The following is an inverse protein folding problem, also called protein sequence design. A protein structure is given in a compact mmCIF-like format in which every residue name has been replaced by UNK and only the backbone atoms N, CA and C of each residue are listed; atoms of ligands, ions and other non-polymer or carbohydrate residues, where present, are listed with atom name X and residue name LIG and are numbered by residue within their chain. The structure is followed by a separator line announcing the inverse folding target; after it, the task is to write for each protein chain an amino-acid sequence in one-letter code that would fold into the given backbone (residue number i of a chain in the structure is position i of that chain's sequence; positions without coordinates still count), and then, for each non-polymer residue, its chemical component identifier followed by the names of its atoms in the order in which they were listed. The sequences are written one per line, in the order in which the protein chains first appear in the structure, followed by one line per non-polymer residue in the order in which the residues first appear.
data_IF_088941463160
#
_entry.id   IF_088941463160
#
_cell.length_a   1.000
_cell.length_b   1.000
_cell.length_c   1.000
_cell.angle_alpha   90.00
_cell.angle_beta   90.00
_cell.angle_gamma   90.00
#
_symmetry.space_group_name_H-M   'P 1'
#
loop_
_entity.id
_entity.type
_entity.pdbx_description
1 polymer ?
#
# COMPACT_ATOMS: atom_id res chain seq x y z
N UNK A 1 -72.36 -4.49 -35.31
CA UNK A 1 -70.97 -5.32 -35.35
C UNK A 1 -69.97 -4.44 -35.96
N UNK A 2 -69.00 -4.19 -34.19
CA UNK A 2 -67.79 -3.12 -34.13
C UNK A 2 -66.35 -4.18 -34.38
N UNK A 3 -65.63 -3.52 -35.69
CA UNK A 3 -63.92 -4.59 -35.86
C UNK A 3 -63.50 -4.14 -34.63
N UNK A 4 -62.82 -5.12 -34.23
CA UNK A 4 -61.65 -5.27 -33.31
C UNK A 4 -59.98 -4.60 -33.82
N UNK A 5 -59.54 -3.64 -34.02
CA UNK A 5 -58.34 -3.19 -34.04
C UNK A 5 -57.47 -4.43 -33.14
N UNK A 6 -56.31 -5.29 -33.84
CA UNK A 6 -55.33 -5.58 -32.74
C UNK A 6 -53.81 -4.38 -33.15
N UNK A 7 -53.64 -4.11 -32.02
CA UNK A 7 -52.67 -3.46 -31.82
C UNK A 7 -51.30 -4.23 -31.42
N UNK A 8 -50.76 -4.46 -32.45
CA UNK A 8 -48.97 -5.05 -31.84
C UNK A 8 -48.22 -4.31 -31.27
N UNK A 9 -47.68 -4.57 -30.42
CA UNK A 9 -46.65 -4.01 -29.34
C UNK A 9 -45.26 -4.86 -29.50
N UNK A 10 -44.44 -4.12 -30.79
CA UNK A 10 -42.98 -4.33 -30.36
C UNK A 10 -42.49 -4.00 -29.76
N UNK A 11 -41.72 -5.01 -28.64
CA UNK A 11 -40.97 -4.87 -27.78
C UNK A 11 -39.37 -4.61 -28.53
N UNK A 12 -38.81 -3.65 -28.23
CA UNK A 12 -37.62 -3.31 -28.19
C UNK A 12 -36.57 -3.78 -27.18
N UNK A 13 -35.96 -4.93 -27.22
CA UNK A 13 -35.51 -5.43 -26.08
C UNK A 13 -33.97 -4.62 -26.00
N UNK A 14 -33.25 -3.49 -25.65
CA UNK A 14 -32.35 -3.00 -25.50
C UNK A 14 -31.22 -4.11 -24.71
N UNK A 15 -30.52 -4.86 -25.51
CA UNK A 15 -28.93 -5.38 -25.12
C UNK A 15 -28.23 -4.84 -24.41
N UNK A 16 -28.08 -4.27 -23.47
CA UNK A 16 -26.91 -3.78 -22.73
C UNK A 16 -26.15 -4.88 -22.64
N UNK A 17 -25.26 -4.77 -23.31
CA UNK A 17 -23.80 -5.99 -23.04
C UNK A 17 -22.73 -4.75 -22.28
N UNK A 18 -22.87 -5.74 -20.78
CA UNK A 18 -22.11 -5.48 -19.88
C UNK A 18 -20.57 -5.98 -20.40
N UNK A 19 -19.85 -5.01 -20.52
CA UNK A 19 -18.47 -5.40 -20.82
C UNK A 19 -17.57 -5.54 -18.98
N UNK A 20 -17.61 -6.75 -18.84
CA UNK A 20 -17.03 -7.30 -17.30
C UNK A 20 -15.33 -6.94 -17.77
N UNK A 21 -15.04 -6.14 -17.98
CA UNK A 21 -13.48 -6.53 -18.06
C UNK A 21 -13.20 -7.75 -17.15
N UNK A 22 -12.61 -8.41 -17.68
CA UNK A 22 -11.98 -9.20 -16.88
C UNK A 22 -10.53 -8.92 -16.15
N UNK A 23 -10.12 -9.06 -14.96
CA UNK A 23 -9.38 -8.54 -14.00
C UNK A 23 -8.23 -10.11 -14.53
N UNK A 24 -7.26 -9.70 -15.52
CA UNK A 24 -6.38 -10.93 -16.03
C UNK A 24 -5.96 -11.37 -14.47
N UNK A 25 -6.35 -12.93 -14.02
CA UNK A 25 -5.50 -13.50 -13.23
C UNK A 25 -4.26 -14.08 -13.48
N UNK A 26 -3.45 -12.98 -13.28
CA UNK A 26 -2.04 -13.42 -13.48
C UNK A 26 -1.70 -14.51 -12.61
N UNK A 27 -1.47 -16.13 -13.90
CA UNK A 27 -1.38 -17.65 -13.84
C UNK A 27 0.27 -17.51 -12.72
N UNK A 28 0.20 -17.59 -11.97
CA UNK A 28 0.97 -18.90 -11.15
C UNK A 28 2.88 -18.93 -11.28
N UNK A 29 2.99 -17.63 -12.13
CA UNK A 29 4.39 -17.86 -11.86
C UNK A 29 5.25 -17.11 -10.81
N UNK A 30 6.00 -17.96 -10.16
CA UNK A 30 6.69 -17.65 -9.40
C UNK A 30 7.12 -16.34 -9.27
N UNK A 31 7.33 -15.21 -8.40
CA UNK A 31 7.96 -13.75 -8.37
C UNK A 31 9.29 -13.79 -8.70
N UNK A 32 9.75 -13.43 -10.07
CA UNK A 32 10.85 -12.96 -10.01
C UNK A 32 11.17 -11.76 -9.37
N UNK A 33 12.39 -12.32 -8.37
CA UNK A 33 13.14 -10.90 -7.47
C UNK A 33 13.75 -10.09 -8.26
N UNK A 34 13.65 -10.10 -9.44
CA UNK A 34 14.34 -8.72 -10.73
C UNK A 34 13.24 -8.14 -11.09
N UNK A 35 13.73 -6.82 -11.20
CA UNK A 35 12.94 -5.33 -11.11
C UNK A 35 12.07 -5.77 -12.67
N UNK A 36 10.59 -5.39 -12.93
CA UNK A 36 9.83 -5.31 -14.04
C UNK A 36 11.20 -4.18 -15.24
N UNK A 37 10.24 -3.91 -15.98
CA UNK A 37 10.82 -2.80 -17.03
C UNK A 37 11.03 -1.35 -16.52
N UNK A 38 9.86 -1.16 -15.72
CA UNK A 38 9.27 0.07 -14.90
C UNK A 38 10.37 0.07 -13.29
N UNK A 39 11.34 -0.91 -13.37
CA UNK A 39 12.13 -0.81 -11.94
C UNK A 39 11.31 -1.42 -10.51
N UNK A 40 9.90 -1.78 -10.97
CA UNK A 40 9.58 -2.56 -9.50
C UNK A 40 9.81 -3.94 -9.49
N UNK A 41 9.47 -4.22 -8.14
CA UNK A 41 9.91 -6.07 -7.86
C UNK A 41 8.84 -5.87 -7.00
N UNK A 42 7.91 -6.60 -6.80
CA UNK A 42 7.04 -7.25 -6.28
C UNK A 42 7.35 -7.97 -5.31
N UNK A 43 7.13 -7.63 -3.80
CA UNK A 43 7.70 -8.36 -2.62
C UNK A 43 6.58 -9.18 -2.01
N UNK A 44 5.33 -9.19 -2.93
CA UNK A 44 4.37 -10.33 -2.47
C UNK A 44 4.07 -11.26 -3.73
N UNK A 45 4.27 -13.10 -3.52
CA UNK A 45 3.44 -13.46 -4.44
C UNK A 45 2.13 -13.96 -4.65
N UNK A 46 1.21 -13.18 -4.06
CA UNK A 46 0.17 -13.56 -3.70
C UNK A 46 -0.79 -14.93 -3.26
N UNK A 47 0.42 -15.64 -2.51
CA UNK A 47 0.01 -17.18 -2.32
C UNK A 47 0.58 -17.71 -0.89
N UNK A 48 1.66 -17.23 -0.77
CA UNK A 48 2.88 -17.00 0.28
C UNK A 48 3.51 -16.11 1.19
N UNK A 49 4.15 -16.36 2.43
CA UNK A 49 4.99 -15.38 2.98
C UNK A 49 6.36 -15.43 2.53
N UNK A 50 6.58 -16.01 1.85
CA UNK A 50 8.38 -16.97 1.94
C UNK A 50 8.92 -15.67 2.02
N UNK A 51 10.26 -15.31 2.41
CA UNK A 51 10.82 -14.73 2.55
C UNK A 51 10.73 -13.43 3.91
N UNK A 52 9.31 -13.45 3.81
CA UNK A 52 9.47 -12.36 5.08
C UNK A 52 9.27 -12.83 6.79
N UNK A 53 9.50 -11.97 7.06
CA UNK A 53 9.83 -12.62 9.10
C UNK A 53 8.28 -12.28 9.87
N UNK A 54 8.11 -12.65 10.42
CA UNK A 54 7.32 -12.00 11.65
C UNK A 54 7.59 -12.55 12.61
N UNK A 55 8.30 -11.47 14.06
CA UNK A 55 9.37 -11.69 14.92
C UNK A 55 8.25 -11.90 16.45
N UNK A 56 6.99 -11.27 16.02
CA UNK A 56 6.07 -11.15 17.15
C UNK A 56 4.44 -12.41 17.30
N UNK A 57 4.13 -12.16 17.66
CA UNK A 57 2.48 -13.06 17.68
C UNK A 57 2.09 -12.71 16.84
N UNK A 58 1.76 -11.56 16.24
CA UNK A 58 0.78 -11.45 15.16
C UNK A 58 0.66 -12.64 13.74
N UNK A 59 -1.21 -12.68 13.80
CA UNK A 59 -1.49 -13.17 12.68
C UNK A 59 -1.17 -12.72 11.21
N UNK A 60 -0.56 -13.33 10.64
CA UNK A 60 -0.42 -13.11 9.30
C UNK A 60 -1.08 -14.15 8.16
N UNK A 61 -1.49 -13.90 7.03
CA UNK A 61 -1.83 -14.90 6.30
C UNK A 61 -1.89 -14.37 4.70
N UNK A 62 -2.00 -15.34 3.88
CA UNK A 62 -2.32 -14.94 2.61
C UNK A 62 -3.43 -16.04 1.95
N UNK A 63 -4.66 -14.82 1.64
CA UNK A 63 -5.75 -15.22 1.11
C UNK A 63 -6.63 -14.65 0.36
N UNK A 64 -6.68 -15.17 -0.67
CA UNK A 64 -7.02 -14.66 -2.15
C UNK A 64 -6.07 -13.46 -2.69
N UNK A 65 -5.31 -13.95 -2.74
CA UNK A 65 -3.94 -13.07 -3.30
C UNK A 65 -3.44 -11.64 -2.27
N UNK A 66 -4.68 -11.89 -0.79
CA UNK A 66 -4.25 -10.64 0.02
C UNK A 66 -3.37 -10.96 1.14
N UNK A 67 -2.42 -10.10 1.91
CA UNK A 67 -2.11 -10.69 2.78
C UNK A 67 -2.95 -9.64 3.60
N UNK A 68 -2.92 -10.91 4.90
CA UNK A 68 -4.15 -10.26 5.91
C UNK A 68 -3.16 -10.88 7.20
N UNK A 69 -3.52 -8.87 8.26
CA UNK A 69 -2.74 -8.88 9.37
C UNK A 69 -4.08 -8.84 10.28
N UNK A 70 -3.92 -9.63 11.34
CA UNK A 70 -5.01 -9.64 12.39
C UNK A 70 -4.58 -10.16 14.07
N UNK A 71 -5.34 -9.71 15.06
CA UNK A 71 -5.04 -10.37 16.34
C UNK A 71 -4.11 -9.51 17.03
N UNK A 72 -2.60 -9.76 17.84
CA UNK A 72 -1.90 -8.72 18.51
C UNK A 72 -0.87 -7.77 17.54
N UNK A 73 -0.38 -6.80 18.51
CA UNK A 73 0.60 -6.71 17.77
C UNK A 73 2.07 -7.02 16.79
N UNK A 74 2.23 -6.76 15.53
CA UNK A 74 3.09 -7.83 15.10
C UNK A 74 3.86 -6.84 13.57
N UNK A 75 4.51 -6.95 13.51
CA UNK A 75 5.50 -6.16 11.88
C UNK A 75 6.08 -7.65 11.18
N UNK A 76 5.45 -7.32 9.73
CA UNK A 76 5.86 -8.49 8.64
C UNK A 76 6.88 -7.66 7.79
N UNK A 77 8.50 -7.54 8.23
CA UNK A 77 9.24 -7.55 7.72
C UNK A 77 9.76 -8.42 6.22
N UNK A 78 10.35 -7.30 5.35
CA UNK A 78 10.90 -7.80 4.13
C UNK A 78 12.26 -8.40 4.59
N UNK A 79 12.52 -9.25 3.33
CA UNK A 79 13.71 -10.02 3.38
C UNK A 79 15.41 -8.98 2.92
N UNK A 80 15.09 -7.67 2.47
CA UNK A 80 15.68 -6.98 2.04
C UNK A 80 15.61 -5.89 2.68
N UNK A 81 17.12 -4.69 3.06
CA UNK A 81 16.99 -3.84 3.01
C UNK A 81 17.08 -2.75 2.24
N UNK A 82 16.70 -1.47 2.47
CA UNK A 82 16.38 -0.50 1.50
C UNK A 82 16.88 1.16 2.12
N UNK A 83 18.20 1.68 1.21
CA UNK A 83 18.39 2.99 1.60
C UNK A 83 17.58 3.98 0.71
N UNK A 84 17.46 4.37 -0.40
CA UNK A 84 16.70 5.59 -1.62
C UNK A 84 15.60 4.15 -2.05
N UNK A 85 14.44 4.60 -1.73
CA UNK A 85 13.45 3.39 -2.24
C UNK A 85 11.97 4.63 -2.65
N UNK A 86 11.18 3.29 -3.70
CA UNK A 86 9.62 3.58 -3.43
C UNK A 86 9.20 2.08 -3.13
N UNK A 87 8.05 2.74 -2.20
CA UNK A 87 7.37 1.80 -1.75
C UNK A 87 5.70 1.60 -1.86
N UNK A 88 5.32 0.97 -2.15
CA UNK A 88 3.68 1.22 -2.44
C UNK A 88 2.94 0.00 -2.47
N UNK A 89 1.45 0.20 -1.67
CA UNK A 89 0.52 -1.13 -1.51
C UNK A 89 -0.69 -0.57 -1.32
N UNK A 90 -1.93 -1.48 -1.87
CA UNK A 90 -3.30 -1.37 -1.87
C UNK A 90 -3.13 -1.92 -1.14
N UNK A 91 -3.67 -0.86 0.25
CA UNK A 91 -4.43 -1.07 1.55
C UNK A 91 -5.92 -0.98 1.70
N UNK A 92 -6.69 -1.65 2.67
CA UNK A 92 -7.42 -1.57 2.98
C UNK A 92 -7.65 -2.09 5.01
N UNK A 93 -8.16 -1.15 5.33
CA UNK A 93 -8.63 -1.30 6.69
C UNK A 93 -10.02 -1.03 7.60
N UNK A 94 -9.85 -1.88 8.68
CA UNK A 94 -11.46 -1.87 9.20
C UNK A 94 -11.62 -0.99 10.24
N UNK A 95 -12.72 -0.39 9.93
CA UNK A 95 -13.15 0.71 11.24
C UNK A 95 -12.98 0.40 12.42
N UNK A 96 -12.31 1.60 12.77
CA UNK A 96 -11.40 2.17 14.30
C UNK A 96 -9.98 1.27 14.33
N UNK A 97 -9.63 0.68 13.15
CA UNK A 97 -8.30 -0.05 12.94
C UNK A 97 -7.03 0.75 13.31
N UNK A 98 -5.97 0.33 13.15
CA UNK A 98 -4.91 1.07 13.30
C UNK A 98 -3.58 0.47 12.70
N UNK A 99 -2.70 0.57 11.39
CA UNK A 99 -1.73 -0.41 10.88
C UNK A 99 -0.47 0.80 10.20
N UNK A 100 0.24 0.75 9.91
CA UNK A 100 2.14 1.25 9.27
C UNK A 100 1.97 0.40 8.38
N UNK A 101 2.61 1.25 7.32
CA UNK A 101 3.88 0.86 5.96
C UNK A 101 4.89 1.39 6.52
N UNK A 102 5.93 0.55 7.35
CA UNK A 102 7.42 1.00 7.38
C UNK A 102 8.75 0.72 6.27
N UNK A 103 9.29 1.84 6.58
CA UNK A 103 10.59 1.38 5.58
C UNK A 103 11.93 2.45 6.31
N UNK A 104 12.70 1.68 6.09
CA UNK A 104 14.27 2.02 6.39
C UNK A 104 14.38 1.28 8.13
N UNK A 105 13.55 0.68 8.24
CA UNK A 105 13.11 0.16 9.39
C UNK A 105 14.23 -1.17 10.20
N UNK A 106 14.26 -1.19 11.28
CA UNK A 106 15.40 -2.21 11.87
C UNK A 106 14.18 -3.28 12.23
N UNK A 107 14.63 -4.30 11.99
CA UNK A 107 14.09 -5.64 12.02
C UNK A 107 14.02 -6.20 13.51
N UNK A 108 12.95 -6.64 14.15
CA UNK A 108 13.04 -7.40 15.91
C UNK A 108 11.58 -7.13 16.32
N UNK A 109 11.68 -7.75 17.21
CA UNK A 109 10.25 -8.07 18.26
C UNK A 109 10.52 -6.07 18.95
N UNK A 110 8.82 -5.63 18.66
CA UNK A 110 8.02 -4.71 19.40
C UNK A 110 8.32 -3.75 18.06
N UNK A 111 7.96 -2.64 18.96
CA UNK A 111 7.99 -1.77 17.87
C UNK A 111 8.96 -1.17 16.85
N UNK A 112 9.15 -1.19 15.57
CA UNK A 112 10.50 -1.10 14.78
C UNK A 112 11.02 0.46 14.76
N UNK A 113 12.30 0.15 14.85
CA UNK A 113 12.85 1.93 15.05
C UNK A 113 13.05 1.98 13.57
N UNK A 114 12.29 2.91 12.97
CA UNK A 114 11.81 3.03 11.56
C UNK A 114 11.26 4.09 10.81
N UNK A 115 11.37 4.65 9.86
CA UNK A 115 10.13 5.56 9.89
C UNK A 115 8.30 4.96 9.52
N UNK A 116 7.60 5.56 9.64
CA UNK A 116 6.63 4.88 9.31
C UNK A 116 5.24 5.85 8.91
N UNK A 117 5.16 5.36 7.89
CA UNK A 117 3.80 5.38 6.88
C UNK A 117 2.68 4.95 6.85
N UNK A 118 1.90 6.41 7.87
CA UNK A 118 0.54 5.56 8.81
C UNK A 118 -0.40 5.36 7.73
N UNK A 119 -1.45 4.18 8.11
CA UNK A 119 -2.55 3.29 7.80
C UNK A 119 -3.30 2.97 8.90
N UNK A 120 -4.64 4.60 9.47
CA UNK A 120 -5.71 4.63 10.17
C UNK A 120 -6.13 5.71 9.93
N UNK A 121 -7.66 5.33 9.87
CA UNK A 121 -8.66 6.49 9.35
C UNK A 121 -9.56 7.09 10.51
N UNK A 122 -9.98 6.60 11.18
CA UNK A 122 -11.03 6.67 12.06
C UNK A 122 -11.02 6.38 13.62
N UNK A 123 -10.09 5.63 14.10
CA UNK A 123 -9.06 5.51 15.48
C UNK A 123 -9.06 6.73 16.25
N UNK A 124 -8.85 6.58 17.72
CA UNK A 124 -8.64 7.46 18.37
C UNK A 124 -7.20 8.48 18.07
N UNK A 125 -6.15 7.54 17.29
CA UNK A 125 -4.80 8.58 17.06
C UNK A 125 -5.05 9.65 15.98
N UNK A 126 -4.83 10.33 16.60
CA UNK A 126 -4.77 11.60 15.92
C UNK A 126 -3.61 12.01 14.71
N UNK A 127 -3.21 11.39 13.90
CA UNK A 127 -1.83 10.99 13.25
C UNK A 127 -2.86 10.15 12.08
N UNK A 128 -3.29 10.16 11.06
CA UNK A 128 -3.95 9.85 10.08
C UNK A 128 -3.52 9.23 8.79
N UNK A 129 -3.84 8.07 8.04
CA UNK A 129 -3.37 7.64 6.68
C UNK A 129 -2.91 9.13 5.90
N UNK A 130 -1.69 8.65 5.66
CA UNK A 130 -0.63 9.46 5.16
C UNK A 130 0.14 10.41 5.63
N UNK A 131 -0.01 10.23 7.24
CA UNK A 131 0.88 10.60 8.08
C UNK A 131 2.57 10.82 7.98
N UNK A 132 3.55 10.72 7.91
CA UNK A 132 5.10 10.53 8.45
C UNK A 132 4.61 10.17 10.37
N UNK A 133 4.56 9.30 10.52
CA UNK A 133 4.27 9.14 11.92
C UNK A 133 5.41 9.61 13.11
N UNK A 134 5.05 10.69 14.02
CA UNK A 134 5.88 11.20 14.85
C UNK A 134 6.36 12.77 14.15
N UNK A 135 6.47 12.30 12.71
CA UNK A 135 7.58 13.83 12.01
C UNK A 135 6.57 14.80 11.49
N UNK A 136 5.49 14.32 10.58
CA UNK A 136 4.60 14.98 9.81
C UNK A 136 3.24 14.51 9.87
N UNK A 137 2.38 15.54 10.56
CA UNK A 137 0.90 14.79 10.68
C UNK A 137 0.03 15.33 9.59
N UNK A 138 -0.69 14.04 9.13
CA UNK A 138 -1.97 14.59 8.75
C UNK A 138 -3.36 14.47 9.69
N UNK A 139 -4.04 15.03 9.64
CA UNK A 139 -5.06 15.26 11.25
C UNK A 139 -6.64 14.50 10.62
N UNK A 140 -6.72 14.93 9.41
CA UNK A 140 -7.60 14.39 8.60
C UNK A 140 -7.88 13.24 7.92
N UNK A 141 -9.01 12.47 7.76
CA UNK A 141 -9.43 11.28 7.26
C UNK A 141 -9.68 11.50 5.67
N UNK A 142 -8.16 11.12 5.23
CA UNK A 142 -8.35 10.54 3.38
C UNK A 142 -9.12 9.90 2.87
N UNK A 143 -9.24 8.82 3.41
CA UNK A 143 -9.78 7.90 2.91
C UNK A 143 -10.65 6.99 3.52
N UNK A 144 -12.11 6.21 3.00
CA UNK A 144 -13.12 5.62 4.13
C UNK A 144 -12.61 4.43 4.70
N UNK A 145 -13.09 3.91 5.66
CA UNK A 145 -12.60 2.36 6.25
C UNK A 145 -13.37 1.69 5.14
N UNK A 146 -12.79 -0.03 5.33
CA UNK A 146 -13.39 -1.31 4.36
C UNK A 146 -13.72 -0.33 3.03
N UNK A 147 -12.48 0.38 2.59
CA UNK A 147 -12.04 0.69 0.94
C UNK A 147 -10.47 0.48 0.99
N UNK A 148 -10.13 0.10 -0.32
CA UNK A 148 -9.16 -0.01 -0.79
C UNK A 148 -8.50 1.25 -1.76
N UNK A 149 -7.39 1.36 -0.99
CA UNK A 149 -6.33 2.43 -1.41
C UNK A 149 -5.22 2.57 -1.71
N UNK A 150 -4.12 3.10 -2.47
CA UNK A 150 -3.27 3.33 -2.88
C UNK A 150 -2.31 4.19 -2.02
N UNK A 151 -1.38 3.66 -0.83
CA UNK A 151 -0.28 4.34 -0.15
C UNK A 151 1.00 3.82 -1.14
N UNK A 152 2.05 5.22 -1.39
CA UNK A 152 2.99 5.08 -1.67
C UNK A 152 3.93 5.94 -1.01
N UNK A 153 5.13 5.48 -0.69
CA UNK A 153 5.89 6.14 -0.29
C UNK A 153 7.50 6.52 -1.24
N UNK A 154 8.02 7.42 -1.37
CA UNK A 154 9.35 7.61 -1.90
C UNK A 154 10.09 8.02 -1.14
N UNK A 155 11.11 7.55 -0.28
CA UNK A 155 12.44 8.00 0.28
C UNK A 155 13.78 7.98 -0.43
N UNK A 156 14.07 9.09 -0.53
CA UNK A 156 15.58 9.59 -1.18
C UNK A 156 16.25 10.43 -0.37
N UNK A 157 17.38 10.44 -0.04
CA UNK A 157 17.77 11.03 0.81
C UNK A 157 17.31 11.38 2.39
N UNK A 158 17.31 12.46 2.86
CA UNK A 158 16.60 12.65 3.84
C UNK A 158 14.92 13.40 3.69
N UNK A 159 14.74 13.27 2.29
CA UNK A 159 13.31 13.96 1.77
C UNK A 159 12.23 12.50 1.58
N UNK A 160 11.20 13.07 2.25
CA UNK A 160 10.48 11.62 2.03
C UNK A 160 8.87 12.15 2.11
N UNK A 161 8.17 11.43 0.70
CA UNK A 161 7.29 11.58 -0.20
C UNK A 161 6.06 10.76 0.35
N UNK A 162 5.02 10.89 0.64
CA UNK A 162 3.97 9.68 1.13
C UNK A 162 2.47 10.39 0.23
N UNK A 163 2.26 9.72 -0.58
CA UNK A 163 1.04 9.99 -1.48
C UNK A 163 0.12 8.45 -1.03
N UNK A 164 -1.39 9.26 -1.07
CA UNK A 164 -2.43 8.48 -0.88
C UNK A 164 -3.65 8.86 -2.10
N UNK A 165 -3.62 7.61 -2.71
CA UNK A 165 -3.97 7.76 -4.04
C UNK A 165 -3.53 9.05 -5.12
N UNK A 166 -2.93 8.85 -5.51
CA UNK A 166 -1.64 9.72 -6.52
C UNK A 166 -1.61 10.72 -5.74
N UNK A 167 -2.21 11.27 -4.75
CA UNK A 167 -1.80 12.46 -4.00
C UNK A 167 -1.24 13.13 -3.22
N UNK A 168 0.07 13.52 -3.20
CA UNK A 168 1.23 13.99 -2.41
C UNK A 168 0.34 14.79 -1.27
N UNK A 169 0.32 13.62 -0.07
CA UNK A 169 -0.05 14.31 1.20
C UNK A 169 0.95 14.73 2.63
N UNK A 170 2.04 14.33 2.09
CA UNK A 170 2.79 14.70 3.24
C UNK A 170 4.32 14.91 2.06
N UNK A 171 5.08 16.24 2.65
CA UNK A 171 6.51 15.99 1.77
C UNK A 171 7.29 16.80 3.15
N UNK A 172 7.99 15.62 3.28
CA UNK A 172 9.09 15.91 4.65
C UNK A 172 10.71 15.47 4.34
N UNK A 173 11.31 16.92 5.05
CA UNK A 173 12.54 16.87 4.88
C UNK A 173 13.13 16.79 6.13
N UNK A 174 13.81 15.32 6.52
CA UNK A 174 14.34 15.17 8.21
C UNK A 174 15.81 15.60 8.26
N UNK A 175 16.23 16.54 8.34
CA UNK A 175 17.68 17.29 8.41
C UNK A 175 18.67 16.25 9.67
N UNK A 176 18.17 15.60 10.60
CA UNK A 176 18.15 14.65 11.36
C UNK A 176 18.92 13.76 11.09
N UNK A 177 18.22 12.98 9.11
CA UNK A 177 18.81 12.22 8.91
C UNK A 177 18.62 10.59 9.68
N UNK A 178 17.46 10.54 10.41
CA UNK A 178 16.86 9.89 11.52
C UNK A 178 17.25 8.05 11.27
N UNK A 179 16.69 7.77 10.19
CA UNK A 179 16.81 6.14 9.16
C UNK A 179 17.41 6.63 7.97
N UNK A 180 18.51 6.04 7.63
CA UNK A 180 19.00 5.94 6.69
C UNK A 180 18.71 4.76 5.50
N UNK A 181 18.41 3.72 6.50
CA UNK A 181 18.52 2.08 5.50
C UNK A 181 17.80 1.57 6.86
N UNK A 182 17.77 0.00 6.09
CA UNK A 182 16.18 -0.69 6.70
C UNK A 182 15.70 -2.06 6.05
N UNK A 183 14.99 -2.48 6.67
CA UNK A 183 13.84 -3.13 6.51
C UNK A 183 12.52 -2.14 5.59
N UNK A 184 11.55 -3.01 4.85
CA UNK A 184 10.02 -2.75 4.55
C UNK A 184 9.72 -3.51 6.37
N UNK A 185 8.21 -2.97 6.65
CA UNK A 185 7.35 -3.65 7.25
C UNK A 185 5.88 -3.01 6.79
N UNK A 186 5.45 -4.37 6.97
CA UNK A 186 3.68 -4.02 7.04
C UNK A 186 3.43 -4.34 9.04
N UNK A 187 2.59 -3.41 9.25
CA UNK A 187 1.72 -2.98 11.10
C UNK A 187 0.93 -3.95 10.92
N UNK A 188 0.31 -4.89 11.78
CA UNK A 188 -0.25 -5.24 12.57
C UNK A 188 -0.51 -4.35 13.77
N UNK A 189 -1.07 -3.54 14.16
CA UNK A 189 -1.20 -2.21 15.24
C UNK A 189 -1.70 -3.31 16.55
N UNK A 190 -2.52 -3.70 16.45
CA UNK A 190 -3.39 -4.38 17.78
C UNK A 190 -4.50 -4.85 17.77
N UNK A 191 -5.45 -5.86 18.65
CA UNK A 191 -6.06 -6.26 19.16
C UNK A 191 -7.57 -5.45 18.11
N UNK A 192 -8.25 -6.05 17.02
CA UNK A 192 -9.78 -5.57 16.63
C UNK A 192 -8.87 -4.60 15.32
N UNK A 193 -7.88 -4.69 15.30
CA UNK A 193 -7.38 -3.89 13.84
C UNK A 193 -7.32 -5.35 12.61
N UNK A 194 -7.67 -4.67 11.33
CA UNK A 194 -7.81 -5.86 10.48
C UNK A 194 -7.48 -5.33 9.51
N UNK A 195 -6.60 -5.20 8.61
CA UNK A 195 -5.74 -4.77 7.85
C UNK A 195 -4.98 -5.61 6.97
N UNK A 196 -5.74 -5.43 5.59
CA UNK A 196 -5.39 -5.68 3.96
C UNK A 196 -4.97 -5.07 3.14
N UNK A 197 -3.42 -5.89 2.68
CA UNK A 197 -2.38 -5.62 1.72
C UNK A 197 -2.70 -6.53 0.74
N UNK A 198 -2.25 -5.60 -0.48
CA UNK A 198 -2.45 -6.21 -1.99
C UNK A 198 -1.16 -5.30 -3.17
N UNK A 199 -0.41 -6.03 -4.06
CA UNK A 199 -0.07 -5.48 -5.01
C UNK A 199 1.54 -4.49 -4.27
N UNK A 200 1.77 -5.23 -3.31
CA UNK A 200 2.86 -4.91 -2.57
C UNK A 200 4.13 -5.27 -3.12
N UNK A 201 4.64 -3.57 -3.36
CA UNK A 201 5.94 -3.66 -4.35
C UNK A 201 6.85 -2.88 -3.71
N UNK A 202 8.16 -2.39 -4.40
CA UNK A 202 9.26 -1.77 -4.52
C UNK A 202 10.11 -1.60 -5.49
N UNK A 203 10.35 -0.54 -5.84
CA UNK A 203 11.60 0.09 -6.39
C UNK A 203 12.66 0.52 -5.80
N UNK A 204 13.95 -0.44 -5.68
CA UNK A 204 14.91 0.20 -5.43
C UNK A 204 15.39 1.03 -6.41
N UNK A 205 15.91 2.30 -5.81
CA UNK A 205 16.55 3.36 -5.88
C UNK A 205 18.31 3.73 -6.09
N UNK A 206 18.90 4.20 -6.69
CA UNK A 206 20.44 4.38 -6.74
C UNK A 206 20.54 4.82 -5.32
N UNK A 207 21.86 4.79 -4.99
CA UNK A 207 22.88 5.48 -3.59
C UNK A 207 22.55 6.66 -3.99
N UNK A 208 22.97 7.44 -5.53
CA UNK A 208 23.56 8.77 -5.45
C UNK A 208 21.65 9.07 -6.02
N UNK A 209 21.77 10.38 -4.96
CA UNK A 209 20.02 10.78 -4.56
C UNK A 209 20.08 11.54 -5.97
N UNK A 210 20.51 12.45 -6.62
CA UNK A 210 20.69 12.98 -8.24
C UNK A 210 19.91 11.99 -9.07
N UNK A 211 20.38 10.77 -9.06
CA UNK A 211 20.24 9.65 -10.02
C UNK A 211 18.94 9.36 -9.35
N UNK A 212 18.64 8.61 -8.00
CA UNK A 212 17.53 8.24 -7.50
C UNK A 212 16.68 9.05 -7.92
N UNK A 213 16.42 10.94 -8.26
CA UNK A 213 15.52 11.83 -8.06
C UNK A 213 14.89 11.68 -9.63
N UNK A 214 15.92 11.31 -10.92
CA UNK A 214 15.64 11.50 -11.82
C UNK A 214 14.95 10.40 -12.38
N UNK A 215 14.87 9.11 -11.97
CA UNK A 215 13.89 7.85 -11.39
C UNK A 215 12.49 8.33 -10.96
N UNK A 216 12.45 8.88 -10.01
CA UNK A 216 11.32 8.72 -8.67
C UNK A 216 10.48 9.91 -9.05
N UNK A 217 11.00 11.02 -9.99
CA UNK A 217 9.98 12.17 -10.65
C UNK A 217 9.22 11.62 -11.39
N UNK A 218 9.48 10.64 -12.35
CA UNK A 218 8.22 9.88 -13.06
C UNK A 218 6.52 9.67 -12.06
N UNK A 219 7.36 9.34 -10.94
CA UNK A 219 6.11 8.88 -9.92
C UNK A 219 5.79 10.30 -9.35
N UNK A 220 6.26 11.58 -9.49
CA UNK A 220 5.38 13.01 -8.58
C UNK A 220 6.19 14.16 -9.51
N UNK A 221 5.46 13.88 -10.77
CA UNK A 221 5.72 14.68 -11.48
C UNK A 221 5.07 16.03 -11.09
N UNK A 222 4.35 16.50 -10.11
CA UNK A 222 4.36 18.13 -9.45
C UNK A 222 5.23 18.34 -8.77
N UNK A 223 6.42 17.68 -8.02
CA UNK A 223 7.80 18.24 -7.93
C UNK A 223 8.43 18.99 -8.39
N UNK A 224 8.63 20.08 -8.36
CA UNK A 224 9.55 21.20 -9.40
C UNK A 224 11.29 20.92 -9.23
#
# INVERSE_FOLDING_TARGET
MPKRLLSSFVALSLFVSANALAAETDSGKPLSNKPGRDGWVRLFDGKTLSGWTAPDAGQWEVKDGVVLGQGPASHLFSPNTYTNLEFKAEVKLNHEGNSGMYFRAASGKSWPKGYEAQVENTSRDPQKTGSLYNFQKIGEQLVADDTWWTQHVIAIGNRIIIKVNDKIVTDYVDDKKTYTSGHLALQQHNQGSVVQYRNVAVKPLPDDEKAAWAIARKDVPELK
#
